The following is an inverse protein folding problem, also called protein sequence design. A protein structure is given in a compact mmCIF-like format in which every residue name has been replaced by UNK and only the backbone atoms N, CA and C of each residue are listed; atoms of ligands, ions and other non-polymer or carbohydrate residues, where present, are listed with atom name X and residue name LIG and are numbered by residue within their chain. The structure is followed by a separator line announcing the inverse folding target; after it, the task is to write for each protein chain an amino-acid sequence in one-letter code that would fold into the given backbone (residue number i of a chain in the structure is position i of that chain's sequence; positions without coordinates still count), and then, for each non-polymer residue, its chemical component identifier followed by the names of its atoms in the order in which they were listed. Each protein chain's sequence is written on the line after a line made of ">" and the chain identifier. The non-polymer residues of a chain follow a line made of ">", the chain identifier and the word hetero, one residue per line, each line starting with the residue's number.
data_IF_579057219793
#
_entry.id   IF_579057219793
#
_cell.length_a   1.000
_cell.length_b   1.000
_cell.length_c   1.000
_cell.angle_alpha   90.00
_cell.angle_beta   90.00
_cell.angle_gamma   90.00
#
_symmetry.space_group_name_H-M   'P 1'
#
loop_
_entity.id
_entity.type
_entity.pdbx_description
1 polymer ?
#
# COMPACT_ATOMS: atom_id res chain seq x y z
N UNK A 1 -31.77 49.31 49.41
CA UNK A 1 -31.44 49.53 48.37
C UNK A 1 -30.42 48.92 47.06
N UNK A 2 -29.15 49.39 47.85
CA UNK A 2 -27.69 48.57 47.29
C UNK A 2 -27.77 46.99 46.87
N UNK A 3 -28.89 46.23 47.66
CA UNK A 3 -28.70 45.21 47.49
C UNK A 3 -28.75 43.86 46.03
N UNK A 4 -29.87 44.89 45.70
CA UNK A 4 -30.97 44.43 44.68
C UNK A 4 -29.76 44.91 43.21
N UNK A 5 -28.92 46.00 43.34
CA UNK A 5 -27.94 46.12 42.23
C UNK A 5 -26.53 45.49 42.06
N UNK A 6 -26.37 45.04 43.30
CA UNK A 6 -25.21 44.27 43.50
C UNK A 6 -25.93 42.47 42.81
N UNK A 7 -26.77 42.18 43.05
CA UNK A 7 -27.07 41.03 42.64
C UNK A 7 -27.30 41.32 41.45
N UNK A 8 -27.39 42.14 40.88
CA UNK A 8 -28.01 42.16 39.16
C UNK A 8 -26.39 41.89 38.70
N UNK A 9 -25.53 42.50 38.74
CA UNK A 9 -23.85 42.85 38.62
C UNK A 9 -23.28 41.48 38.43
N UNK A 10 -23.83 40.83 39.54
CA UNK A 10 -23.24 39.21 39.77
C UNK A 10 -23.59 38.20 38.80
N UNK A 11 -24.94 38.65 38.55
CA UNK A 11 -26.23 37.98 37.51
C UNK A 11 -25.33 37.90 35.77
N UNK A 12 -25.30 39.42 35.67
CA UNK A 12 -24.63 39.45 34.72
C UNK A 12 -23.04 39.23 34.28
N UNK A 13 -22.22 39.00 35.34
CA UNK A 13 -21.02 38.85 35.90
C UNK A 13 -21.21 37.26 34.97
N UNK A 14 -21.82 36.12 35.76
CA UNK A 14 -22.14 34.88 35.67
C UNK A 14 -22.74 34.54 34.50
N UNK A 15 -23.24 35.19 33.25
CA UNK A 15 -23.88 34.99 32.31
C UNK A 15 -22.32 35.47 31.01
N UNK A 16 -21.73 36.65 31.29
CA UNK A 16 -21.09 36.78 30.70
C UNK A 16 -19.38 35.69 30.94
N UNK A 17 -19.52 35.00 32.10
CA UNK A 17 -18.19 33.77 32.55
C UNK A 17 -18.90 32.70 31.76
N UNK A 18 -20.20 32.45 31.60
CA UNK A 18 -21.19 30.93 30.71
C UNK A 18 -20.71 31.24 29.45
N UNK A 19 -20.78 32.53 29.28
CA UNK A 19 -20.77 32.86 27.41
C UNK A 19 -19.22 32.60 27.07
N UNK A 20 -18.40 32.98 27.75
CA UNK A 20 -16.79 32.96 27.91
C UNK A 20 -16.49 31.35 27.78
N UNK A 21 -16.89 30.51 28.61
CA UNK A 21 -16.53 29.21 28.86
C UNK A 21 -17.20 28.69 27.52
N UNK A 22 -18.56 28.61 27.32
CA UNK A 22 -19.33 28.32 26.24
C UNK A 22 -17.93 28.22 24.63
N UNK A 23 -17.64 29.27 24.53
CA UNK A 23 -16.78 29.63 23.59
C UNK A 23 -15.46 29.25 23.97
N UNK A 24 -15.25 29.08 24.43
CA UNK A 24 -13.95 27.83 24.89
C UNK A 24 -13.84 26.30 24.48
N UNK A 25 -15.09 26.06 25.09
CA UNK A 25 -15.84 24.57 24.86
C UNK A 25 -15.25 24.04 23.28
N UNK A 26 -16.32 25.37 22.30
CA UNK A 26 -16.46 25.16 20.88
C UNK A 26 -14.72 25.06 20.49
N UNK A 27 -13.84 26.13 21.03
CA UNK A 27 -12.86 26.14 20.30
C UNK A 27 -11.67 25.04 20.33
N UNK A 28 -12.14 24.67 22.12
CA UNK A 28 -11.31 22.97 21.94
C UNK A 28 -11.98 22.32 21.74
N UNK A 29 -13.20 22.19 21.88
CA UNK A 29 -13.65 20.49 20.57
C UNK A 29 -13.35 20.64 19.09
N UNK A 30 -12.88 22.23 18.44
CA UNK A 30 -12.74 22.05 17.03
C UNK A 30 -10.97 21.68 16.85
N UNK A 31 -10.21 22.23 18.00
CA UNK A 31 -9.06 22.04 18.26
C UNK A 31 -8.59 20.30 18.50
N UNK A 32 -9.38 19.87 19.01
CA UNK A 32 -9.33 18.44 19.05
C UNK A 32 -9.87 17.65 18.35
N UNK A 33 -10.59 17.67 17.20
CA UNK A 33 -11.19 17.14 16.52
C UNK A 33 -10.12 17.30 14.97
N UNK A 34 -9.10 18.53 14.73
CA UNK A 34 -8.32 18.98 14.05
C UNK A 34 -7.12 18.09 14.20
N UNK A 35 -6.81 18.18 15.79
CA UNK A 35 -5.78 17.06 16.54
C UNK A 35 -5.60 15.51 15.75
N UNK A 36 -7.19 15.39 15.92
CA UNK A 36 -7.43 13.84 15.64
C UNK A 36 -7.18 13.27 14.28
N UNK A 37 -7.97 14.23 13.48
CA UNK A 37 -7.53 14.25 12.22
C UNK A 37 -5.86 13.90 11.47
N UNK A 38 -5.51 15.07 12.04
CA UNK A 38 -3.78 15.14 12.08
C UNK A 38 -2.86 13.89 12.29
N UNK A 39 -3.18 12.60 13.67
CA UNK A 39 -2.93 11.79 14.05
C UNK A 39 -3.37 10.37 13.27
N UNK A 40 -4.34 10.71 12.73
CA UNK A 40 -5.06 9.52 11.56
C UNK A 40 -4.38 10.15 10.70
N UNK A 41 -3.73 10.90 9.98
CA UNK A 41 -3.38 11.35 8.75
C UNK A 41 -2.23 10.95 8.87
N UNK A 42 -0.95 10.86 9.94
CA UNK A 42 0.63 10.43 10.55
C UNK A 42 0.42 9.05 10.18
N UNK A 43 -0.84 8.56 11.01
CA UNK A 43 -0.87 6.93 11.43
C UNK A 43 -0.66 5.94 9.96
N UNK A 44 -1.69 6.86 8.76
CA UNK A 44 -1.90 6.50 7.78
C UNK A 44 -0.27 6.32 6.83
N UNK A 45 0.03 7.39 6.65
CA UNK A 45 1.39 7.60 6.35
C UNK A 45 2.32 6.74 6.44
N UNK A 46 2.56 6.66 8.14
CA UNK A 46 3.67 5.43 8.64
C UNK A 46 3.15 4.29 7.99
N UNK A 47 1.73 3.96 8.27
CA UNK A 47 2.02 2.07 8.00
C UNK A 47 2.21 2.44 6.26
N UNK A 48 1.65 3.08 5.68
CA UNK A 48 2.21 2.92 4.17
C UNK A 48 3.83 3.43 3.84
N UNK A 49 4.43 3.94 4.65
CA UNK A 49 5.98 4.08 4.89
C UNK A 49 6.91 2.47 5.08
N UNK A 50 6.58 2.26 6.20
CA UNK A 50 6.84 0.72 6.44
C UNK A 50 6.03 -0.41 5.21
N UNK A 51 5.25 -0.27 5.00
CA UNK A 51 5.05 -1.61 4.20
C UNK A 51 5.90 -0.76 2.84
N UNK A 52 6.23 -0.06 2.14
CA UNK A 52 6.61 0.16 1.31
C UNK A 52 7.90 0.06 1.69
N UNK A 53 9.01 0.22 2.63
CA UNK A 53 10.29 -0.41 3.15
C UNK A 53 10.50 -1.56 3.05
N UNK A 54 9.22 -2.57 3.42
CA UNK A 54 8.96 -3.90 3.16
C UNK A 54 9.61 -4.57 1.73
N UNK A 55 8.51 -3.58 1.04
CA UNK A 55 8.44 -4.17 -0.35
C UNK A 55 9.85 -3.80 -1.07
N UNK A 56 10.78 -2.37 -0.79
CA UNK A 56 11.58 -2.25 -1.57
C UNK A 56 12.82 -3.24 -0.76
N UNK A 57 12.91 -3.78 0.37
CA UNK A 57 14.13 -4.37 0.80
C UNK A 57 13.62 -6.06 0.34
N UNK A 58 12.18 -6.77 0.41
CA UNK A 58 12.01 -7.66 -0.95
C UNK A 58 12.47 -7.94 -1.77
N UNK A 59 11.82 -6.82 -2.60
CA UNK A 59 12.41 -6.59 -4.39
C UNK A 59 13.62 -6.84 -4.19
N UNK A 60 15.32 -6.14 -2.91
CA UNK A 60 16.53 -6.44 -3.43
C UNK A 60 16.98 -7.55 -3.42
N UNK A 61 16.17 -8.23 -2.38
CA UNK A 61 16.76 -9.38 -1.88
C UNK A 61 16.34 -10.98 -3.11
N UNK A 62 15.45 -10.82 -3.87
CA UNK A 62 14.04 -11.36 -4.65
C UNK A 62 14.90 -11.07 -6.15
N UNK A 63 15.62 -9.97 -6.29
CA UNK A 63 15.72 -9.37 -7.24
C UNK A 63 17.21 -10.09 -8.10
N UNK A 64 17.81 -10.68 -7.18
CA UNK A 64 19.04 -11.70 -7.35
C UNK A 64 18.84 -12.86 -8.11
N UNK A 65 17.39 -13.22 -7.48
CA UNK A 65 17.12 -14.55 -7.94
C UNK A 65 15.93 -14.56 -9.76
N UNK A 66 14.76 -13.73 -9.02
CA UNK A 66 14.27 -13.23 -10.63
C UNK A 66 14.35 -12.40 -10.93
N UNK A 67 14.42 -12.28 -12.41
CA UNK A 67 14.44 -11.13 -13.22
C UNK A 67 13.03 -9.95 -12.64
N UNK A 68 13.19 -8.64 -13.63
CA UNK A 68 12.40 -7.52 -13.15
C UNK A 68 10.65 -7.88 -13.52
N UNK A 69 10.38 -8.70 -14.54
CA UNK A 69 9.40 -9.31 -15.01
C UNK A 69 8.47 -9.89 -14.33
N UNK A 70 9.27 -11.22 -13.41
CA UNK A 70 9.42 -12.27 -12.95
C UNK A 70 9.08 -11.27 -11.43
N UNK A 71 9.52 -10.76 -10.79
CA UNK A 71 9.28 -9.99 -9.88
C UNK A 71 7.77 -8.81 -10.20
N UNK A 72 7.53 -8.44 -11.13
CA UNK A 72 6.26 -7.98 -11.14
C UNK A 72 5.09 -8.58 -11.39
N UNK A 73 5.40 -10.06 -11.65
CA UNK A 73 4.24 -10.83 -11.38
C UNK A 73 4.22 -11.41 -10.25
N UNK A 74 5.00 -11.94 -9.51
CA UNK A 74 5.05 -12.22 -8.06
C UNK A 74 4.31 -11.38 -6.95
N UNK A 75 5.13 -9.92 -7.15
CA UNK A 75 4.40 -8.91 -6.32
C UNK A 75 2.84 -8.53 -7.00
N UNK A 76 2.28 -9.59 -7.99
CA UNK A 76 1.22 -9.00 -8.52
C UNK A 76 0.52 -7.71 -9.06
N UNK A 77 1.95 -6.65 -9.19
CA UNK A 77 2.03 -5.45 -10.29
C UNK A 77 1.13 -5.48 -11.13
N UNK A 78 1.26 -6.75 -11.59
CA UNK A 78 0.82 -6.77 -12.96
C UNK A 78 0.16 -8.42 -13.35
N UNK A 79 -1.16 -8.20 -14.05
CA UNK A 79 -1.43 -9.63 -14.46
C UNK A 79 -0.80 -10.56 -15.76
N UNK A 80 -0.07 -9.68 -16.33
CA UNK A 80 0.73 -10.11 -17.49
C UNK A 80 1.77 -9.39 -17.87
N UNK A 81 2.79 -9.91 -18.62
CA UNK A 81 4.42 -9.48 -18.71
C UNK A 81 4.58 -9.85 -20.29
N UNK A 82 5.08 -9.07 -20.63
CA UNK A 82 6.02 -9.51 -22.34
C UNK A 82 7.64 -10.03 -21.86
N UNK A 83 6.88 -11.36 -22.03
CA UNK A 83 8.71 -11.97 -21.74
C UNK A 83 10.15 -11.53 -22.82
N UNK A 84 10.92 -11.48 -21.81
CA UNK A 84 12.34 -10.88 -22.73
C UNK A 84 12.86 -12.33 -23.34
N UNK A 85 13.62 -12.24 -24.29
CA UNK A 85 14.38 -13.05 -25.06
C UNK A 85 15.11 -13.93 -24.71
N UNK A 86 15.61 -13.10 -23.32
CA UNK A 86 16.49 -14.21 -22.29
C UNK A 86 15.85 -14.93 -21.28
N UNK A 87 14.88 -14.57 -20.68
CA UNK A 87 13.75 -15.31 -19.71
C UNK A 87 13.10 -16.78 -20.84
N UNK A 88 12.33 -16.02 -22.15
CA UNK A 88 12.03 -17.22 -22.81
C UNK A 88 13.10 -18.24 -23.21
N UNK A 89 14.06 -18.15 -23.49
CA UNK A 89 15.04 -19.16 -23.53
C UNK A 89 15.27 -19.54 -22.17
N UNK A 90 15.63 -19.11 -20.96
CA UNK A 90 15.90 -20.31 -19.86
C UNK A 90 14.65 -21.09 -19.66
N UNK A 91 13.14 -20.36 -19.77
CA UNK A 91 12.44 -21.26 -19.35
C UNK A 91 12.44 -22.60 -20.75
N UNK A 92 13.00 -22.35 -21.61
CA UNK A 92 13.02 -23.15 -23.21
C UNK A 92 14.09 -24.21 -22.76
N UNK A 93 15.54 -23.96 -22.13
CA UNK A 93 15.95 -24.99 -21.27
C UNK A 93 15.57 -25.29 -20.13
N UNK A 94 14.94 -25.11 -19.12
CA UNK A 94 13.70 -25.55 -18.50
C UNK A 94 12.90 -26.43 -18.49
N UNK A 95 12.44 -26.45 -19.78
CA UNK A 95 11.66 -27.15 -20.85
C UNK A 95 12.27 -28.55 -21.12
N UNK A 96 13.19 -28.26 -21.50
CA UNK A 96 13.92 -28.71 -22.37
C UNK A 96 14.55 -30.00 -20.90
N UNK A 97 14.56 -29.74 -20.22
CA UNK A 97 14.81 -31.14 -19.19
C UNK A 97 13.74 -32.05 -18.84
N UNK A 98 12.46 -31.19 -18.71
CA UNK A 98 11.25 -31.99 -18.75
C UNK A 98 10.55 -31.06 -18.68
N UNK A 99 9.16 -31.30 -19.87
CA UNK A 99 7.50 -30.93 -19.66
C UNK A 99 7.33 -31.34 -18.92
N UNK A 100 7.13 -31.96 -17.61
CA UNK A 100 6.48 -32.33 -16.71
C UNK A 100 6.77 -31.80 -15.44
N UNK A 101 8.63 -31.47 -15.43
CA UNK A 101 8.96 -30.57 -14.30
C UNK A 101 8.50 -29.12 -14.25
N UNK A 102 8.94 -28.74 -15.54
CA UNK A 102 8.43 -27.52 -16.38
C UNK A 102 6.85 -27.33 -15.66
N UNK A 103 5.66 -28.08 -15.94
CA UNK A 103 4.44 -27.83 -15.54
C UNK A 103 4.13 -27.92 -14.04
N UNK A 104 4.86 -28.62 -13.16
CA UNK A 104 5.18 -28.64 -11.78
C UNK A 104 6.01 -27.70 -11.17
N UNK A 105 6.91 -26.60 -11.37
CA UNK A 105 7.27 -25.74 -11.14
C UNK A 105 6.29 -24.59 -11.23
N UNK A 106 5.68 -24.10 -12.62
CA UNK A 106 4.77 -23.24 -12.74
C UNK A 106 3.49 -23.20 -11.93
N UNK A 107 2.73 -24.90 -12.03
CA UNK A 107 1.32 -24.97 -11.50
C UNK A 107 1.33 -25.21 -10.05
N UNK A 108 2.12 -26.09 -9.55
CA UNK A 108 2.24 -26.50 -8.24
C UNK A 108 3.14 -25.67 -7.42
N UNK A 109 4.43 -25.39 -7.85
CA UNK A 109 5.70 -24.59 -7.17
C UNK A 109 4.75 -22.72 -7.54
N UNK A 110 3.78 -22.55 -8.12
CA UNK A 110 3.29 -21.31 -8.54
C UNK A 110 5.01 -19.96 -8.96
N UNK A 111 5.67 -20.76 -9.42
CA UNK A 111 6.69 -19.95 -10.25
C UNK A 111 6.37 -19.36 -11.26
N UNK A 112 7.20 -17.70 -11.47
CA UNK A 112 6.79 -16.77 -12.20
C UNK A 112 7.26 -16.97 -13.78
N UNK A 113 6.70 -18.02 -14.69
CA UNK A 113 7.52 -18.73 -15.64
C UNK A 113 6.02 -18.55 -16.86
N UNK A 114 6.62 -18.56 -18.24
CA UNK A 114 5.80 -18.56 -19.45
C UNK A 114 5.02 -19.48 -19.38
N UNK A 115 4.18 -19.26 -20.11
CA UNK A 115 2.52 -19.99 -20.57
C UNK A 115 3.65 -20.83 -21.80
N UNK A 116 3.00 -22.21 -21.68
CA UNK A 116 3.18 -23.55 -22.37
C UNK A 116 2.93 -22.75 -23.84
N UNK A 117 1.56 -22.27 -24.00
CA UNK A 117 1.35 -21.46 -25.54
C UNK A 117 2.15 -20.25 -25.79
N UNK A 118 2.57 -19.81 -24.59
CA UNK A 118 3.21 -18.65 -24.74
C UNK A 118 4.64 -19.15 -25.72
N UNK A 119 5.37 -20.37 -24.91
CA UNK A 119 6.78 -20.53 -25.20
C UNK A 119 6.06 -21.06 -27.01
N UNK A 120 5.40 -21.95 -27.27
CA UNK A 120 4.97 -22.50 -28.70
C UNK A 120 4.62 -21.01 -29.96
N UNK A 121 4.50 -19.87 -28.99
CA UNK A 121 4.08 -19.19 -29.49
C UNK A 121 5.93 -18.19 -30.60
N UNK A 122 6.38 -17.85 -29.19
CA UNK A 122 7.66 -17.91 -29.36
C UNK A 122 8.51 -19.01 -30.05
N UNK A 123 8.28 -19.82 -29.92
CA UNK A 123 8.76 -21.02 -30.76
C UNK A 123 8.41 -21.04 -32.61
N UNK A 124 7.10 -20.48 -32.49
CA UNK A 124 6.80 -20.50 -34.39
C UNK A 124 7.35 -19.37 -34.92
N UNK A 125 7.67 -18.23 -34.18
CA UNK A 125 8.39 -16.93 -34.21
C UNK A 125 9.93 -17.21 -34.79
N UNK A 126 10.48 -18.25 -34.19
CA UNK A 126 11.96 -18.58 -34.38
C UNK A 126 12.03 -19.54 -35.79
N UNK A 127 10.88 -19.91 -36.14
CA UNK A 127 11.04 -20.74 -37.54
C UNK A 127 10.26 -20.26 -38.66
N UNK A 128 10.45 -19.26 -38.43
CA UNK A 128 9.71 -18.92 -40.25
C UNK A 128 10.81 -17.33 -39.99
#
# INVERSE_FOLDING_TARGET
>A
KNSDSDYKKINENLRHGMKILQKRLKTLNSALTQSQKSSSKLITTLTQNKTTAIESKAKSYLSTIFTPNQLDLLMKKKKQVHWTREEISKAFTLRYFSKRAYVFVKSELHYPLPGLSSLQRWAKGICM
#
